data_IF_297144133429
#
_entry.id   IF_297144133429
#
_cell.length_a   1.000
_cell.length_b   1.000
_cell.length_c   1.000
_cell.angle_alpha   90.00
_cell.angle_beta   90.00
_cell.angle_gamma   90.00
#
_symmetry.space_group_name_H-M   'P 1'
#
loop_
_entity.id
_entity.type
_entity.pdbx_description
1 polymer ?
#
# COMPACT_ATOMS: atom_id res chain seq x y z
N UNK A 1 1.34 7.88 -17.41
CA UNK A 1 0.54 7.16 -17.41
C UNK A 1 2.21 5.98 -18.53
N UNK A 2 2.48 4.77 -18.32
CA UNK A 2 2.81 4.31 -19.67
C UNK A 2 2.28 4.27 -20.65
N UNK A 3 3.07 4.81 -21.54
CA UNK A 3 1.71 5.53 -23.18
C UNK A 3 2.55 4.08 -23.63
N UNK A 4 1.47 2.88 -23.23
CA UNK A 4 1.57 1.51 -23.91
C UNK A 4 0.82 0.40 -23.23
N UNK A 5 1.55 -0.64 -23.48
CA UNK A 5 1.17 -2.17 -23.00
C UNK A 5 2.19 -2.10 -21.64
N UNK A 6 0.71 -2.71 -20.67
CA UNK A 6 1.28 -3.21 -19.45
C UNK A 6 2.40 -4.83 -19.00
N UNK A 7 2.68 -5.23 -20.37
CA UNK A 7 3.53 -6.47 -20.64
C UNK A 7 5.02 -6.34 -19.91
N UNK A 8 5.53 -4.73 -19.85
CA UNK A 8 6.13 -4.75 -19.31
C UNK A 8 6.62 -4.97 -17.54
N UNK A 9 5.63 -5.06 -16.90
CA UNK A 9 4.94 -5.47 -15.63
C UNK A 9 5.25 -6.49 -15.06
N UNK A 10 5.02 -7.33 -14.43
CA UNK A 10 4.72 -8.49 -13.40
C UNK A 10 3.82 -8.72 -12.66
N UNK A 11 2.99 -9.75 -12.86
CA UNK A 11 1.79 -9.71 -12.53
C UNK A 11 1.42 -9.27 -10.79
N UNK A 12 2.72 -9.64 -9.84
CA UNK A 12 2.40 -8.52 -8.47
C UNK A 12 2.43 -7.73 -9.09
N UNK A 13 2.99 -6.88 -9.98
CA UNK A 13 3.21 -5.29 -9.75
C UNK A 13 1.56 -4.63 -10.39
N UNK A 14 0.87 -5.29 -11.52
CA UNK A 14 -0.55 -5.58 -11.57
C UNK A 14 -1.78 -5.83 -10.66
N UNK A 15 -1.49 -6.57 -10.13
CA UNK A 15 -2.57 -6.71 -8.87
C UNK A 15 -2.24 -5.92 -7.80
N UNK A 16 -1.06 -5.11 -6.99
CA UNK A 16 -0.65 -4.30 -6.65
C UNK A 16 -1.75 -3.30 -6.89
N UNK A 17 -1.54 -2.43 -8.37
CA UNK A 17 -2.26 -1.51 -8.72
C UNK A 17 -3.76 -1.89 -8.93
N UNK A 18 -4.63 -3.19 -9.07
CA UNK A 18 -5.48 -3.10 -9.49
C UNK A 18 -6.46 -2.97 -7.76
N UNK A 19 -5.58 -3.52 -7.15
CA UNK A 19 -5.88 -3.38 -5.24
C UNK A 19 -5.89 -1.41 -4.93
N UNK A 20 -4.94 -0.93 -5.09
CA UNK A 20 -4.76 0.31 -5.21
C UNK A 20 -6.02 1.49 -5.70
N UNK A 21 -6.38 1.13 -7.16
CA UNK A 21 -7.29 1.76 -8.01
C UNK A 21 -8.70 1.55 -7.33
N UNK A 22 -8.77 0.25 -7.04
CA UNK A 22 -10.69 -0.47 -6.34
C UNK A 22 -10.16 0.92 -4.99
N UNK A 23 -9.47 1.09 -4.05
CA UNK A 23 -9.58 1.68 -3.29
C UNK A 23 -9.69 3.44 -3.36
N UNK A 24 -9.40 3.66 -4.60
CA UNK A 24 -9.49 5.17 -4.67
C UNK A 24 -11.00 4.82 -5.05
N UNK A 25 -11.42 4.16 -6.53
CA UNK A 25 -12.78 4.04 -6.92
C UNK A 25 -13.88 3.94 -5.54
N UNK A 26 -13.15 2.92 -4.85
CA UNK A 26 -14.03 2.67 -2.94
C UNK A 26 -14.50 4.84 -2.85
N UNK A 27 -13.40 5.23 -2.51
CA UNK A 27 -13.37 6.58 -2.25
C UNK A 27 -13.99 6.86 -3.49
N UNK A 28 -14.64 7.31 -4.10
CA UNK A 28 -15.84 8.15 -5.37
C UNK A 28 -14.64 8.58 -6.60
N UNK A 29 -12.96 8.25 -6.58
CA UNK A 29 -12.47 8.90 -7.41
C UNK A 29 -12.67 8.22 -9.08
N UNK A 30 -13.16 8.71 -10.10
CA UNK A 30 -13.23 8.11 -11.28
C UNK A 30 -12.32 7.17 -11.96
N UNK A 31 -12.64 5.93 -12.83
CA UNK A 31 -11.59 5.02 -12.82
C UNK A 31 -10.67 5.41 -13.38
N UNK A 32 -10.48 6.14 -14.57
CA UNK A 32 -9.31 6.41 -15.31
C UNK A 32 -7.91 7.43 -14.56
N UNK A 33 -8.33 8.12 -13.10
CA UNK A 33 -7.82 8.69 -12.16
C UNK A 33 -7.11 7.93 -11.50
N UNK A 34 -8.30 7.14 -10.73
CA UNK A 34 -8.19 5.94 -10.04
C UNK A 34 -6.56 5.07 -10.46
N UNK A 35 -6.51 4.77 -11.71
CA UNK A 35 -5.93 3.90 -12.46
C UNK A 35 -4.72 4.48 -12.92
N UNK A 36 -5.01 6.00 -12.94
CA UNK A 36 -3.19 6.89 -12.68
C UNK A 36 -3.07 6.70 -11.68
N UNK A 37 -3.54 7.06 -10.41
CA UNK A 37 -2.83 7.02 -9.35
C UNK A 37 -2.41 5.60 -8.70
N UNK A 38 -3.03 4.44 -9.08
CA UNK A 38 -2.47 3.38 -8.65
C UNK A 38 -1.07 3.00 -9.01
N UNK A 39 -1.00 3.29 -10.71
CA UNK A 39 0.20 2.83 -11.29
C UNK A 39 1.29 4.45 -11.03
N UNK A 40 1.16 5.15 -10.87
CA UNK A 40 2.07 6.35 -10.83
C UNK A 40 3.22 5.38 -8.97
N UNK A 41 1.83 4.97 -8.30
CA UNK A 41 1.95 4.62 -6.69
C UNK A 41 3.10 3.03 -6.84
N UNK A 42 2.72 2.45 -7.94
CA UNK A 42 3.75 0.80 -8.39
C UNK A 42 5.02 1.43 -8.36
N UNK A 43 4.70 2.45 -9.87
CA UNK A 43 6.11 2.96 -10.66
C UNK A 43 6.96 3.63 -9.38
N UNK A 44 6.33 4.51 -8.53
CA UNK A 44 7.17 5.37 -7.42
C UNK A 44 7.94 4.24 -6.60
N UNK A 45 7.29 2.90 -6.41
CA UNK A 45 7.93 1.82 -5.43
C UNK A 45 9.02 1.08 -6.53
N UNK A 46 8.72 0.57 -7.33
CA UNK A 46 9.36 0.22 -8.27
C UNK A 46 10.73 0.38 -9.22
N UNK A 47 10.41 1.79 -9.72
CA UNK A 47 11.11 2.83 -10.77
C UNK A 47 10.57 1.90 -12.13
N UNK A 48 9.93 0.81 -12.00
CA UNK A 48 9.28 0.82 -13.64
C UNK A 48 8.87 -0.62 -14.09
N UNK A 49 8.60 -1.03 -14.54
CA UNK A 49 8.13 -2.81 -15.20
C UNK A 49 9.26 -3.51 -14.15
N UNK A 50 8.97 -4.65 -13.48
CA UNK A 50 9.76 -5.22 -12.91
C UNK A 50 10.39 -6.23 -13.84
N UNK A 51 9.19 -6.96 -14.95
CA UNK A 51 9.46 -8.24 -15.80
C UNK A 51 10.61 -7.76 -17.20
N UNK A 52 10.35 -6.54 -17.65
CA UNK A 52 11.37 -6.30 -18.77
C UNK A 52 11.06 -4.26 -19.05
N UNK A 53 11.04 -3.96 -17.68
CA UNK A 53 10.91 -2.40 -17.96
C UNK A 53 12.49 -1.81 -17.43
N UNK A 54 12.26 -0.27 -16.77
CA UNK A 54 12.92 0.25 -15.55
C UNK A 54 13.36 0.02 -14.75
N UNK A 55 12.49 -0.69 -14.29
CA UNK A 55 12.39 -2.02 -12.54
C UNK A 55 13.09 -2.39 -12.38
N UNK A 56 13.17 -3.51 -13.90
CA UNK A 56 14.10 -4.92 -13.69
C UNK A 56 15.78 -4.84 -13.24
N UNK A 57 15.97 -5.85 -12.16
CA UNK A 57 17.00 -6.00 -11.71
C UNK A 57 17.17 -5.15 -10.77
N UNK A 58 15.95 -4.04 -10.06
CA UNK A 58 16.22 -3.00 -9.19
C UNK A 58 15.43 -3.64 -7.94
N UNK A 59 15.50 -3.66 -6.71
CA UNK A 59 14.85 -3.68 -5.72
C UNK A 59 13.89 -2.57 -5.03
N UNK A 60 12.26 -3.33 -4.71
CA UNK A 60 11.49 -2.19 -4.78
C UNK A 60 11.64 -1.45 -3.04
N UNK A 61 11.59 -0.13 -3.14
CA UNK A 61 11.97 0.60 -2.41
C UNK A 61 11.04 1.10 -1.02
N UNK A 62 9.43 0.60 -1.24
CA UNK A 62 8.58 0.53 0.05
C UNK A 62 8.39 1.99 0.09
N UNK A 63 9.02 2.99 -0.24
CA UNK A 63 8.63 4.78 0.13
C UNK A 63 7.45 4.88 0.33
N UNK A 64 6.58 4.69 -0.26
CA UNK A 64 4.90 5.46 -0.09
C UNK A 64 5.02 4.76 0.94
N UNK A 65 4.47 2.93 1.19
CA UNK A 65 4.32 2.55 2.71
C UNK A 65 4.95 2.81 3.53
N UNK A 66 5.91 2.91 3.72
CA UNK A 66 6.71 3.54 4.46
C UNK A 66 6.94 5.21 4.66
N UNK A 67 6.51 5.79 3.84
CA UNK A 67 5.54 7.31 4.19
C UNK A 67 4.44 7.88 4.74
N UNK A 68 3.75 6.79 3.91
CA UNK A 68 1.85 6.78 4.81
C UNK A 68 2.24 5.80 6.31
N UNK A 69 3.12 4.92 6.94
CA UNK A 69 3.05 5.01 8.13
C UNK A 69 3.46 5.76 9.34
N UNK A 70 4.76 6.44 8.31
CA UNK A 70 5.39 7.61 9.24
C UNK A 70 4.31 9.34 9.25
N UNK A 71 3.25 8.94 8.40
CA UNK A 71 1.85 10.05 8.19
C UNK A 71 1.31 9.40 9.12
N UNK A 72 1.01 8.32 9.17
CA UNK A 72 0.15 7.90 10.07
C UNK A 72 0.87 7.88 11.88
N UNK A 73 1.75 8.54 12.09
CA UNK A 73 2.63 8.49 13.50
C UNK A 73 1.58 8.43 14.32
N UNK A 74 2.01 6.93 15.19
CA UNK A 74 1.71 6.44 16.26
C UNK A 74 0.81 7.05 17.03
N UNK A 75 -0.27 7.03 17.71
CA UNK A 75 -0.95 7.72 18.24
C UNK A 75 -0.69 8.32 19.41
N UNK A 76 -0.91 9.35 20.48
CA UNK A 76 -0.02 9.62 21.50
C UNK A 76 -0.13 9.06 22.54
N UNK A 77 0.87 9.24 23.48
CA UNK A 77 1.28 7.94 24.64
C UNK A 77 0.12 7.44 25.20
N UNK A 78 -0.87 8.46 25.41
CA UNK A 78 -2.05 7.70 25.89
C UNK A 78 -3.03 7.07 24.78
N UNK A 79 -3.24 7.23 23.65
CA UNK A 79 -3.19 6.06 22.65
C UNK A 79 -3.30 4.69 22.77
N UNK A 80 -1.59 4.78 22.73
CA UNK A 80 -0.45 3.67 22.72
C UNK A 80 -1.21 2.87 24.44
N UNK A 81 -0.82 3.43 25.40
CA UNK A 81 -1.28 3.17 26.43
C UNK A 81 -2.78 2.41 26.58
N UNK A 82 -3.68 2.86 25.99
CA UNK A 82 -5.09 2.98 25.57
C UNK A 82 -4.90 1.58 25.19
N UNK A 83 -4.04 1.10 23.80
CA UNK A 83 -3.76 -0.14 23.02
C UNK A 83 -3.43 -1.16 24.09
N UNK A 84 -2.46 -0.92 24.31
CA UNK A 84 -2.04 -1.34 25.27
C UNK A 84 -2.97 -2.27 26.53
N UNK A 85 -3.42 -1.73 27.31
CA UNK A 85 -4.56 -1.91 28.11
C UNK A 85 -5.74 -2.81 27.34
N UNK A 86 -6.70 -2.65 26.59
CA UNK A 86 -6.98 -3.25 26.00
C UNK A 86 -6.56 -4.95 25.42
N UNK A 87 -5.70 -4.50 24.61
CA UNK A 87 -5.04 -5.42 24.75
C UNK A 87 -4.72 -6.55 25.77
N UNK A 88 -4.59 -6.05 26.53
CA UNK A 88 -3.90 -7.02 28.30
C UNK A 88 -5.60 -7.62 28.98
N UNK A 89 -6.73 -6.74 28.63
CA UNK A 89 -7.96 -7.07 29.03
C UNK A 89 -8.70 -8.10 27.99
N UNK A 90 -8.27 -8.03 26.50
CA UNK A 90 -8.54 -8.90 25.83
C UNK A 90 -8.12 -10.47 26.01
N UNK A 91 -6.86 -10.31 26.04
CA UNK A 91 -6.33 -11.44 26.64
C UNK A 91 -6.60 -12.22 28.06
N UNK A 92 -7.05 -11.67 29.23
CA UNK A 92 -7.46 -11.70 30.56
C UNK A 92 -8.53 -12.40 30.38
N UNK A 93 -9.43 -11.74 29.33
CA UNK A 93 -10.94 -12.49 29.26
C UNK A 93 -10.87 -13.96 28.35
N UNK A 94 -10.06 -13.80 27.45
CA UNK A 94 -10.12 -14.85 27.00
C UNK A 94 -9.11 -16.03 27.59
N UNK A 95 -8.04 -15.89 28.63
CA UNK A 95 -7.65 -16.94 29.43
C UNK A 95 -8.22 -17.22 30.33
N UNK A 96 -9.14 -17.11 30.98
CA UNK A 96 -10.28 -17.29 31.89
C UNK A 96 -10.79 -18.57 31.37
N UNK A 97 -11.17 -18.76 29.90
CA UNK A 97 -11.88 -19.55 29.88
C UNK A 97 -11.48 -21.31 29.64
#
# INVERSE_FOLDING_TARGET
MPRGDKSSYTDKQKRKAAHIEQGYEDRGVSHEEAERRAWATVNKESGGGNKSGSGRGRPDTHVSSSRGGKANKSGSPEQRSAAARKGWETRRKNGNT
#
